data_IF_930474616053
#
_entry.id   IF_930474616053
#
_cell.length_a   1.000
_cell.length_b   1.000
_cell.length_c   1.000
_cell.angle_alpha   90.00
_cell.angle_beta   90.00
_cell.angle_gamma   90.00
#
_symmetry.space_group_name_H-M   'P 1'
#
loop_
_entity.id
_entity.type
_entity.pdbx_description
1 polymer ?
#
# COMPACT_ATOMS: atom_id res chain seq x y z
N UNK A 1 11.07 3.09 13.15
CA UNK A 1 10.72 3.46 11.38
C UNK A 1 11.89 4.45 10.94
N UNK A 2 12.06 4.18 9.58
CA UNK A 2 12.44 5.05 8.93
C UNK A 2 11.65 6.08 7.95
N UNK A 3 12.06 7.24 7.73
CA UNK A 3 11.49 7.95 6.61
C UNK A 3 12.56 8.22 5.78
N UNK A 4 12.65 7.42 4.03
CA UNK A 4 13.52 7.74 3.81
C UNK A 4 12.58 8.26 1.98
N UNK A 5 12.65 8.92 1.65
CA UNK A 5 12.29 9.33 0.00
C UNK A 5 13.18 8.98 -0.88
N UNK A 6 13.05 9.00 -2.10
CA UNK A 6 14.00 8.97 -3.30
C UNK A 6 14.97 9.58 -3.02
N UNK A 7 15.12 11.16 -3.17
CA UNK A 7 16.29 12.28 -2.72
C UNK A 7 17.14 11.82 -2.01
N UNK A 8 16.88 10.90 -0.78
CA UNK A 8 17.37 10.39 0.18
C UNK A 8 18.78 9.62 -0.03
N UNK A 9 18.86 9.21 -1.84
CA UNK A 9 19.35 7.83 -1.89
C UNK A 9 20.48 9.03 -3.59
N UNK A 10 20.22 9.96 -3.62
CA UNK A 10 21.09 10.97 -4.47
C UNK A 10 22.28 10.65 -4.70
N UNK A 11 23.34 11.16 -3.27
CA UNK A 11 24.14 10.41 -3.46
C UNK A 11 25.24 9.50 -3.31
N UNK A 12 24.24 8.26 -3.43
CA UNK A 12 24.21 7.16 -3.95
C UNK A 12 24.36 6.87 -5.54
N UNK A 13 23.95 7.66 -6.30
CA UNK A 13 23.80 7.02 -7.27
C UNK A 13 24.26 6.91 -7.98
N UNK A 14 25.70 8.04 -8.03
CA UNK A 14 26.88 8.02 -8.90
C UNK A 14 28.04 6.48 -8.37
N UNK A 15 27.81 6.34 -7.19
CA UNK A 15 28.66 4.63 -6.92
C UNK A 15 27.66 3.22 -7.20
N UNK A 16 26.08 3.86 -7.37
CA UNK A 16 25.63 2.71 -7.86
C UNK A 16 26.20 2.34 -9.44
N UNK A 17 25.97 3.24 -10.31
CA UNK A 17 26.54 3.45 -11.86
C UNK A 17 28.36 2.97 -11.56
N UNK A 18 28.93 3.67 -10.75
CA UNK A 18 30.19 2.65 -10.86
C UNK A 18 30.49 1.25 -10.41
N UNK A 19 29.84 0.63 -9.07
CA UNK A 19 29.46 -0.59 -8.78
C UNK A 19 29.22 -1.27 -10.28
N UNK A 20 28.23 -0.88 -11.06
CA UNK A 20 27.46 -1.97 -12.00
C UNK A 20 28.54 -1.93 -13.09
N UNK A 21 29.13 -0.80 -13.00
CA UNK A 21 30.30 -0.60 -14.40
C UNK A 21 31.57 -1.65 -14.08
N UNK A 22 32.25 -1.84 -12.71
CA UNK A 22 33.39 -2.41 -12.11
C UNK A 22 33.07 -4.06 -12.46
N UNK A 23 31.68 -4.15 -12.47
CA UNK A 23 30.80 -6.00 -12.52
C UNK A 23 30.92 -5.79 -14.41
N UNK A 24 31.22 -5.10 -15.12
CA UNK A 24 30.59 -5.32 -16.33
C UNK A 24 29.46 -5.09 -16.36
N UNK A 25 28.44 -5.02 -15.95
CA UNK A 25 26.88 -4.84 -15.89
C UNK A 25 26.53 -3.84 -17.05
N UNK A 26 27.16 -3.22 -17.09
CA UNK A 26 26.61 -2.03 -17.83
C UNK A 26 27.00 -1.82 -19.50
N UNK A 27 25.82 -2.02 -20.51
CA UNK A 27 26.10 -1.77 -22.10
C UNK A 27 25.75 -0.22 -22.09
N UNK A 28 26.05 -0.11 -23.86
CA UNK A 28 25.66 0.95 -24.31
C UNK A 28 24.86 0.77 -24.91
N UNK A 29 23.79 1.48 -24.66
CA UNK A 29 22.26 1.87 -25.80
C UNK A 29 21.60 3.26 -25.95
N UNK A 30 22.15 3.04 -27.54
CA UNK A 30 21.59 4.77 -27.63
C UNK A 30 22.47 6.02 -26.74
N UNK A 31 23.70 5.70 -26.53
CA UNK A 31 24.31 6.85 -25.58
C UNK A 31 23.87 6.55 -23.98
N UNK A 32 22.90 6.00 -23.47
CA UNK A 32 22.35 5.01 -22.08
C UNK A 32 23.22 4.15 -21.96
N UNK A 33 23.69 4.73 -20.65
CA UNK A 33 23.97 3.22 -19.65
C UNK A 33 22.57 2.27 -19.17
N UNK A 34 22.61 0.86 -19.91
CA UNK A 34 21.96 0.31 -19.33
C UNK A 34 21.89 -1.31 -19.16
N UNK A 35 21.27 -1.55 -18.19
CA UNK A 35 21.32 -3.03 -18.22
C UNK A 35 20.14 -4.21 -18.52
N UNK A 36 20.74 -5.51 -19.15
CA UNK A 36 19.77 -6.01 -19.68
C UNK A 36 19.09 -7.23 -18.70
N UNK A 37 18.30 -7.24 -17.96
CA UNK A 37 18.54 -8.16 -16.67
C UNK A 37 17.98 -9.67 -17.00
N UNK A 38 17.54 -9.78 -18.02
CA UNK A 38 16.54 -10.96 -18.60
C UNK A 38 15.36 -10.71 -19.64
N UNK A 39 15.02 -11.68 -20.32
CA UNK A 39 14.25 -11.92 -21.55
C UNK A 39 12.89 -11.03 -21.38
N UNK A 40 12.99 -10.01 -21.02
CA UNK A 40 12.11 -8.77 -21.73
C UNK A 40 11.98 -8.22 -22.76
N UNK A 41 11.28 -7.90 -23.41
CA UNK A 41 11.28 -7.93 -24.50
C UNK A 41 9.79 -6.56 -24.96
N UNK A 42 10.80 -5.21 -25.62
CA UNK A 42 9.24 -4.22 -26.43
C UNK A 42 8.75 -4.74 -26.91
N UNK A 43 7.89 -3.62 -27.84
CA UNK A 43 6.69 -3.90 -28.10
C UNK A 43 6.76 -4.72 -29.90
N UNK A 44 7.87 -4.17 -30.15
CA UNK A 44 8.76 -4.80 -31.40
C UNK A 44 9.27 -6.06 -31.16
N UNK A 45 9.71 -6.87 -30.13
CA UNK A 45 9.96 -7.90 -29.88
C UNK A 45 11.48 -7.59 -29.06
N UNK A 46 12.13 -6.58 -29.17
CA UNK A 46 13.97 -6.49 -29.24
C UNK A 46 13.71 -6.72 -27.49
N UNK A 47 15.53 -6.45 -27.20
CA UNK A 47 15.65 -6.75 -25.53
C UNK A 47 15.04 -6.00 -24.59
N UNK A 48 14.24 -5.41 -23.68
CA UNK A 48 13.91 -3.76 -23.12
C UNK A 48 14.94 -4.09 -22.00
N UNK A 49 15.82 -3.10 -22.21
CA UNK A 49 16.62 -2.40 -21.44
C UNK A 49 16.53 -1.81 -19.96
N UNK A 50 17.05 -2.18 -18.83
CA UNK A 50 16.89 -1.34 -17.91
C UNK A 50 17.68 -0.13 -17.93
N UNK A 51 17.50 1.08 -18.52
CA UNK A 51 18.20 2.57 -17.95
C UNK A 51 18.39 2.53 -16.87
N UNK A 52 19.92 3.04 -16.43
CA UNK A 52 20.32 3.24 -15.31
C UNK A 52 20.88 4.43 -15.29
N UNK A 53 21.20 5.54 -16.59
CA UNK A 53 22.15 6.54 -16.76
C UNK A 53 21.32 7.24 -18.08
N UNK A 54 20.92 8.21 -18.36
CA UNK A 54 20.59 8.91 -19.10
C UNK A 54 21.61 9.42 -20.23
N UNK A 55 21.40 9.46 -21.89
CA UNK A 55 22.27 10.15 -22.22
C UNK A 55 22.28 11.10 -21.94
N UNK A 56 21.88 12.18 -21.42
CA UNK A 56 22.33 12.85 -20.88
C UNK A 56 22.95 13.50 -19.45
N UNK A 57 23.27 12.53 -19.20
CA UNK A 57 23.77 11.99 -17.90
C UNK A 57 22.78 12.37 -16.84
N UNK A 58 21.39 12.33 -16.41
CA UNK A 58 21.04 12.18 -15.64
C UNK A 58 20.36 10.57 -15.32
N UNK A 59 20.23 10.33 -13.93
CA UNK A 59 20.14 8.96 -13.84
C UNK A 59 18.41 8.80 -13.61
N UNK A 60 18.29 7.64 -13.38
CA UNK A 60 16.72 7.39 -13.95
C UNK A 60 16.29 6.57 -12.74
N UNK A 61 14.87 6.56 -12.62
CA UNK A 61 14.28 5.52 -11.29
C UNK A 61 14.72 4.29 -11.01
N UNK A 62 15.10 3.52 -11.90
CA UNK A 62 15.57 2.10 -11.29
C UNK A 62 17.01 2.70 -10.39
N UNK A 63 17.92 4.26 -11.09
CA UNK A 63 19.14 3.47 -10.18
C UNK A 63 18.98 4.09 -8.36
N UNK A 64 18.34 4.98 -8.34
CA UNK A 64 17.34 5.41 -7.12
C UNK A 64 16.87 3.99 -6.72
N UNK A 65 15.84 2.33 -7.29
CA UNK A 65 15.87 1.94 -6.66
C UNK A 65 16.99 0.71 -5.96
N UNK A 66 17.89 0.76 -7.10
CA UNK A 66 19.45 0.17 -6.91
C UNK A 66 19.80 0.84 -5.82
N UNK A 67 19.82 2.04 -5.72
CA UNK A 67 20.32 2.28 -4.56
C UNK A 67 20.01 2.12 -3.32
N UNK A 68 18.63 2.02 -3.31
CA UNK A 68 17.79 2.00 -2.63
C UNK A 68 17.70 0.21 -1.37
N UNK A 69 17.60 -0.33 -2.85
CA UNK A 69 17.98 -2.28 -2.46
C UNK A 69 19.99 -2.15 -1.60
N UNK A 70 20.83 -1.51 -2.23
CA UNK A 70 21.91 -1.68 -1.51
C UNK A 70 21.83 -0.81 -0.26
N UNK A 71 21.26 0.15 0.38
CA UNK A 71 21.03 0.82 1.42
C UNK A 71 20.32 -0.37 2.41
N UNK A 72 19.12 -0.63 2.05
CA UNK A 72 18.08 -1.77 2.67
C UNK A 72 19.20 -3.09 3.33
N UNK A 73 20.08 -3.67 2.25
CA UNK A 73 20.46 -4.99 2.35
C UNK A 73 22.18 -4.64 3.25
N UNK A 74 22.73 -3.70 3.15
CA UNK A 74 24.51 -3.19 3.45
C UNK A 74 24.03 -2.46 4.91
N UNK A 75 23.08 -1.32 4.95
CA UNK A 75 23.01 -0.75 5.95
C UNK A 75 22.06 -1.46 7.31
N UNK A 76 21.17 -1.46 6.63
CA UNK A 76 19.40 -2.14 7.52
C UNK A 76 20.23 -3.53 7.74
N UNK A 77 21.00 -4.34 7.18
CA UNK A 77 20.60 -5.72 7.02
C UNK A 77 19.20 -6.88 6.40
N UNK A 78 18.88 -6.33 5.76
CA UNK A 78 17.74 -6.81 5.34
C UNK A 78 17.27 -7.71 4.68
N UNK A 79 17.05 -9.02 5.19
CA UNK A 79 16.95 -10.10 4.19
C UNK A 79 15.21 -10.28 3.64
N UNK A 80 14.43 -9.44 3.96
CA UNK A 80 13.13 -9.58 3.06
C UNK A 80 12.30 -7.94 3.07
N UNK A 81 12.72 -8.44 1.32
CA UNK A 81 12.77 -6.70 0.65
C UNK A 81 11.49 -7.08 0.07
N UNK A 82 9.85 -6.34 0.79
CA UNK A 82 8.92 -6.02 0.54
C UNK A 82 8.66 -4.97 -0.21
N UNK A 83 8.19 -4.39 -1.55
CA UNK A 83 7.69 -3.35 -1.80
C UNK A 83 6.22 -2.98 -2.30
N UNK A 84 5.57 -2.26 -1.62
CA UNK A 84 4.24 -2.37 -1.67
C UNK A 84 3.52 -1.20 -2.48
N UNK A 85 3.65 -1.40 -3.63
CA UNK A 85 3.88 -0.06 -4.90
C UNK A 85 2.51 -0.31 -5.41
N UNK A 86 2.11 0.66 -6.70
CA UNK A 86 0.55 0.62 -7.61
C UNK A 86 1.18 -0.91 -8.57
N UNK A 87 -0.01 -1.60 -9.08
CA UNK A 87 0.31 -2.45 -9.98
C UNK A 87 0.78 -2.40 -11.01
N UNK A 88 0.64 -1.09 -11.95
CA UNK A 88 1.02 -0.63 -12.77
C UNK A 88 3.21 -0.69 -13.13
N UNK A 89 3.43 -0.62 -11.79
CA UNK A 89 5.13 -0.81 -11.65
C UNK A 89 5.30 -2.22 -11.60
N UNK A 90 4.67 -3.37 -11.85
CA UNK A 90 5.27 -4.44 -11.94
C UNK A 90 6.03 -4.69 -12.35
N UNK A 91 5.69 -4.52 -13.49
CA UNK A 91 7.52 -4.81 -14.82
C UNK A 91 8.53 -4.22 -14.30
N UNK A 92 8.60 -3.09 -13.75
CA UNK A 92 9.22 -2.52 -13.43
C UNK A 92 10.60 -3.17 -11.91
N UNK A 93 9.64 -3.57 -11.55
CA UNK A 93 10.11 -4.16 -10.25
C UNK A 93 10.84 -5.36 -10.25
N UNK A 94 9.91 -6.22 -11.02
CA UNK A 94 10.33 -7.46 -11.82
C UNK A 94 12.15 -7.13 -12.04
N UNK A 95 11.85 -6.26 -13.09
CA UNK A 95 13.36 -5.44 -13.70
C UNK A 95 14.61 -5.38 -13.06
N UNK A 96 13.91 -4.27 -11.66
CA UNK A 96 15.10 -3.69 -10.34
C UNK A 96 15.22 -5.05 -10.05
N UNK A 97 14.60 -5.69 -9.61
CA UNK A 97 15.23 -7.29 -8.65
C UNK A 97 15.84 -7.92 -9.19
N UNK A 98 15.54 -8.60 -10.54
CA UNK A 98 16.20 -9.31 -11.67
C UNK A 98 17.70 -8.66 -11.63
N UNK A 99 17.47 -7.27 -12.16
CA UNK A 99 19.42 -6.68 -11.93
C UNK A 99 20.39 -6.53 -10.70
N UNK A 100 18.98 -6.55 -9.68
CA UNK A 100 19.89 -6.57 -8.35
C UNK A 100 20.33 -8.27 -8.26
N UNK A 101 20.17 -9.40 -8.92
CA UNK A 101 20.29 -10.07 -8.72
C UNK A 101 21.71 -10.68 -9.24
N UNK A 102 21.01 -9.88 -11.05
CA UNK A 102 22.51 -10.40 -11.84
C UNK A 102 23.78 -9.69 -11.33
N UNK A 103 23.22 -8.41 -10.65
CA UNK A 103 25.01 -7.95 -10.36
C UNK A 103 25.49 -7.95 -9.29
N UNK A 104 24.69 -9.11 -8.53
CA UNK A 104 25.70 -9.28 -7.29
C UNK A 104 25.17 -8.29 -6.14
N UNK A 105 24.17 -7.79 -6.02
CA UNK A 105 23.84 -6.61 -5.48
C UNK A 105 23.13 -7.09 -4.11
N UNK A 106 21.97 -8.84 -4.65
CA UNK A 106 21.44 -9.48 -3.57
C UNK A 106 22.31 -10.53 -3.70
N UNK A 107 21.64 -11.66 -3.13
CA UNK A 107 22.08 -12.95 -3.08
C UNK A 107 20.65 -13.57 -2.54
N UNK A 108 21.11 -15.43 -2.10
CA UNK A 108 20.16 -16.46 -2.41
C UNK A 108 19.10 -15.83 -0.87
N UNK A 109 20.45 -15.43 -0.04
CA UNK A 109 19.56 -14.99 1.27
C UNK A 109 18.42 -13.87 1.84
N UNK A 110 18.27 -12.95 0.24
CA UNK A 110 17.25 -11.92 0.08
C UNK A 110 16.04 -12.30 -0.94
N UNK A 111 15.27 -12.18 -0.04
CA UNK A 111 14.10 -12.29 -0.52
C UNK A 111 13.61 -10.73 -1.52
N UNK A 112 12.44 -10.94 -2.62
CA UNK A 112 11.90 -9.63 -2.99
C UNK A 112 10.99 -9.98 -3.45
N UNK A 113 10.19 -9.28 -3.16
CA UNK A 113 8.86 -9.39 -2.99
C UNK A 113 7.89 -8.31 -3.67
N UNK A 114 7.20 -7.64 -4.51
CA UNK A 114 6.42 -6.46 -4.87
C UNK A 114 4.90 -7.39 -4.62
N UNK A 115 4.65 -6.61 -3.63
CA UNK A 115 2.90 -6.45 -3.10
C UNK A 115 2.26 -5.22 -3.91
N UNK A 116 1.43 -5.48 -4.80
CA UNK A 116 0.89 -4.58 -5.26
C UNK A 116 -0.49 -4.47 -5.23
N UNK A 117 -0.88 -2.97 -5.53
CA UNK A 117 -2.77 -2.70 -5.42
C UNK A 117 -2.93 -2.01 -6.56
N UNK A 118 -4.39 -1.77 -6.42
CA UNK A 118 -5.15 -0.85 -7.66
C UNK A 118 -5.76 0.38 -7.18
N UNK A 119 -6.02 0.88 -8.54
CA UNK A 119 -6.05 2.67 -8.14
C UNK A 119 -7.64 2.69 -7.46
N UNK A 120 -7.32 3.81 -7.01
CA UNK A 120 -8.68 4.81 -6.41
C UNK A 120 -9.53 5.59 -6.77
N UNK A 121 -10.28 5.13 -7.37
CA UNK A 121 -11.25 5.58 -8.57
C UNK A 121 -12.00 6.54 -7.88
N UNK A 122 -12.74 7.93 -8.93
CA UNK A 122 -13.89 8.52 -8.70
C UNK A 122 -15.32 7.99 -9.35
N UNK A 123 -16.20 8.40 -8.82
CA UNK A 123 -17.34 8.22 -8.98
C UNK A 123 -17.75 8.34 -10.69
N UNK A 124 -17.06 8.81 -11.33
CA UNK A 124 -16.81 9.16 -12.69
C UNK A 124 -16.06 7.72 -13.29
N UNK A 125 -15.01 6.44 -12.56
CA UNK A 125 -14.46 5.54 -12.67
C UNK A 125 -13.22 6.01 -13.67
N UNK A 126 -12.50 7.50 -13.50
CA UNK A 126 -11.35 8.21 -13.26
C UNK A 126 -10.75 7.98 -12.16
N UNK A 127 -9.21 8.28 -12.38
CA UNK A 127 -8.10 9.20 -11.03
C UNK A 127 -9.41 10.06 -10.09
N UNK A 128 -9.39 9.33 -8.76
CA UNK A 128 -9.85 10.11 -7.92
C UNK A 128 -9.11 11.65 -7.87
N UNK A 129 -9.82 12.48 -7.95
CA UNK A 129 -9.53 13.85 -7.88
C UNK A 129 -10.36 14.75 -7.03
N UNK A 130 -9.01 16.01 -6.59
CA UNK A 130 -9.72 16.79 -5.42
C UNK A 130 -10.99 17.86 -6.16
N UNK A 131 -11.67 18.49 -5.85
CA UNK A 131 -12.92 19.47 -6.09
C UNK A 131 -11.87 20.86 -7.00
N UNK A 132 -10.58 20.88 -7.03
CA UNK A 132 -9.56 21.79 -7.30
C UNK A 132 -9.51 20.93 -8.81
N UNK A 133 -9.08 19.62 -9.19
CA UNK A 133 -8.92 19.13 -10.25
C UNK A 133 -7.29 18.27 -9.78
N UNK A 134 -7.34 18.42 -9.19
CA UNK A 134 -5.58 17.59 -8.41
C UNK A 134 -6.14 16.55 -7.89
N UNK A 135 -4.75 15.66 -7.68
CA UNK A 135 -4.82 14.58 -7.22
C UNK A 135 -5.30 14.70 -5.66
N UNK A 136 -6.02 13.64 -5.10
CA UNK A 136 -6.45 13.90 -3.41
C UNK A 136 -5.48 13.49 -2.71
N UNK A 137 -4.78 14.16 -1.84
CA UNK A 137 -4.08 14.13 -0.88
C UNK A 137 -4.78 13.07 0.57
N UNK A 138 -4.15 11.60 0.32
CA UNK A 138 -4.59 10.90 1.38
C UNK A 138 -4.91 11.50 2.97
N UNK A 139 -4.64 12.14 3.58
CA UNK A 139 -4.64 13.37 4.29
C UNK A 139 -6.04 13.96 4.65
N UNK A 140 -5.99 14.51 3.42
CA UNK A 140 -7.68 15.37 3.04
C UNK A 140 -8.51 14.55 3.04
N UNK A 141 -8.37 13.13 2.38
CA UNK A 141 -9.45 12.31 2.24
C UNK A 141 -9.41 11.24 4.08
N UNK A 142 -8.56 11.33 4.66
CA UNK A 142 -8.90 10.70 5.87
C UNK A 142 -9.60 12.22 7.17
N UNK A 143 -9.19 13.55 6.53
CA UNK A 143 -9.72 14.35 7.17
C UNK A 143 -11.64 14.41 6.83
N UNK A 144 -11.66 14.46 5.75
CA UNK A 144 -13.03 14.26 5.48
C UNK A 144 -13.88 13.08 5.76
N UNK A 145 -13.26 11.98 5.54
CA UNK A 145 -13.80 10.91 6.40
C UNK A 145 -14.44 11.34 7.92
N UNK A 146 -13.55 11.99 8.47
CA UNK A 146 -13.80 12.13 10.22
C UNK A 146 -14.56 13.36 10.46
N UNK A 147 -14.44 14.32 9.30
CA UNK A 147 -15.64 15.08 9.56
C UNK A 147 -16.80 14.57 9.03
N UNK A 148 -17.33 13.71 7.90
CA UNK A 148 -18.61 13.35 7.85
C UNK A 148 -18.92 12.11 9.05
N UNK A 149 -18.04 11.50 9.72
CA UNK A 149 -18.01 10.16 10.57
C UNK A 149 -19.00 11.42 12.06
N UNK A 150 -17.49 12.96 12.32
CA UNK A 150 -18.60 13.72 13.20
C UNK A 150 -19.84 14.31 12.74
N UNK A 151 -20.36 14.30 11.60
CA UNK A 151 -21.68 14.92 11.32
C UNK A 151 -22.57 14.02 12.33
N UNK A 152 -22.17 12.99 11.44
CA UNK A 152 -23.27 11.45 11.54
C UNK A 152 -23.47 10.72 12.95
N UNK A 153 -22.51 11.45 14.13
CA UNK A 153 -21.95 10.79 15.34
C UNK A 153 -22.95 11.95 16.24
N UNK A 154 -22.83 13.18 16.17
CA UNK A 154 -23.55 14.54 16.46
C UNK A 154 -25.11 14.46 16.45
N UNK A 155 -25.54 14.22 14.96
CA UNK A 155 -26.64 14.42 14.63
C UNK A 155 -27.61 12.56 15.21
N UNK A 156 -27.02 12.04 15.95
CA UNK A 156 -27.14 10.56 16.62
C UNK A 156 -27.37 10.70 18.21
N UNK A 157 -26.22 11.15 18.26
CA UNK A 157 -26.12 11.46 19.93
C UNK A 157 -25.59 13.28 20.46
N UNK A 158 -26.92 14.29 20.15
CA UNK A 158 -26.70 15.57 20.43
C UNK A 158 -25.91 15.79 21.94
N UNK A 159 -25.92 15.05 22.91
CA UNK A 159 -25.31 15.64 24.12
C UNK A 159 -23.99 14.83 24.25
N UNK A 160 -23.07 14.45 23.14
CA UNK A 160 -21.90 14.30 22.80
C UNK A 160 -20.78 14.87 23.53
N UNK A 161 -19.69 14.45 24.23
CA UNK A 161 -18.81 15.42 24.21
C UNK A 161 -17.77 16.16 23.57
N UNK A 162 -17.08 17.08 23.09
CA UNK A 162 -16.21 17.29 22.04
C UNK A 162 -14.65 16.14 22.33
N UNK A 163 -14.36 15.66 23.40
CA UNK A 163 -13.66 14.60 23.64
C UNK A 163 -13.95 13.58 22.86
N UNK A 164 -15.22 12.96 23.19
CA UNK A 164 -15.88 11.65 22.43
C UNK A 164 -16.14 11.80 21.45
N UNK A 165 -16.99 12.74 20.74
CA UNK A 165 -16.92 13.20 19.53
C UNK A 165 -15.64 12.93 18.51
N UNK A 166 -14.75 13.44 18.90
CA UNK A 166 -13.37 13.45 18.23
C UNK A 166 -13.02 11.99 18.19
N UNK A 167 -12.62 11.73 19.41
CA UNK A 167 -12.26 9.89 19.65
C UNK A 167 -13.24 9.10 18.54
N UNK A 168 -14.45 9.44 18.62
CA UNK A 168 -15.30 8.38 18.02
C UNK A 168 -15.52 8.46 16.37
N UNK A 169 -15.44 9.92 15.53
CA UNK A 169 -15.63 10.45 14.93
C UNK A 169 -14.03 9.76 13.64
N UNK A 170 -13.10 10.20 14.55
CA UNK A 170 -11.35 9.21 14.09
C UNK A 170 -11.23 7.97 14.19
N UNK A 171 -12.02 7.17 15.19
CA UNK A 171 -12.41 5.92 14.80
C UNK A 171 -13.28 5.24 13.47
N UNK A 172 -14.79 5.83 13.66
CA UNK A 172 -15.43 5.36 12.59
C UNK A 172 -14.94 6.01 11.45
N UNK A 173 -14.69 7.02 10.88
CA UNK A 173 -13.98 8.02 9.36
C UNK A 173 -12.75 6.82 9.52
N UNK A 174 -11.74 6.55 9.98
CA UNK A 174 -10.39 5.88 9.26
C UNK A 174 -10.70 4.71 9.67
N UNK A 175 -11.52 4.18 10.09
CA UNK A 175 -12.11 3.01 9.99
C UNK A 175 -13.12 2.90 8.82
N UNK A 176 -14.07 3.44 8.40
CA UNK A 176 -14.86 3.24 7.25
C UNK A 176 -13.59 3.63 5.97
N UNK A 177 -12.76 4.08 5.90
CA UNK A 177 -11.62 4.00 4.89
C UNK A 177 -10.88 3.04 5.18
N UNK A 178 -10.34 2.60 6.11
CA UNK A 178 -9.55 1.36 5.94
C UNK A 178 -10.35 -0.22 5.75
N UNK A 179 -11.61 -0.28 6.12
CA UNK A 179 -12.29 -1.60 5.57
C UNK A 179 -12.69 -1.63 3.97
N UNK A 180 -12.99 -0.15 3.50
CA UNK A 180 -13.23 0.36 2.28
C UNK A 180 -12.16 -0.51 1.24
N UNK A 181 -11.05 -0.17 1.69
CA UNK A 181 -10.18 -0.49 0.68
C UNK A 181 -9.28 -2.31 0.59
N UNK A 182 -9.31 -2.31 2.29
CA UNK A 182 -9.12 -3.69 2.55
C UNK A 182 -9.72 -4.87 2.41
N UNK A 183 -11.53 -4.83 2.11
CA UNK A 183 -12.34 -5.72 1.90
C UNK A 183 -12.22 -6.23 0.24
N UNK A 184 -11.96 -5.31 -0.18
CA UNK A 184 -11.87 -6.18 -2.34
C UNK A 184 -10.23 -6.64 -2.48
N UNK A 185 -10.43 -7.43 -3.17
CA UNK A 185 -9.08 -7.73 -3.96
C UNK A 185 -8.19 -6.59 -4.02
N UNK A 186 -6.80 -6.70 -3.38
CA UNK A 186 -6.25 -5.52 -3.47
C UNK A 186 -5.43 -5.03 -4.55
N UNK A 187 -5.51 -6.01 -5.50
CA UNK A 187 -4.90 -6.32 -7.25
C UNK A 187 -6.09 -5.15 -7.79
N UNK A 188 -6.97 -4.94 -7.23
CA UNK A 188 -8.26 -4.45 -8.42
C UNK A 188 -8.35 -2.74 -8.23
N UNK A 189 -8.90 -2.20 -9.10
CA UNK A 189 -9.59 -0.87 -8.68
C UNK A 189 -10.53 -0.55 -7.98
N UNK A 190 -11.12 0.05 -7.09
CA UNK A 190 -12.15 0.30 -6.93
C UNK A 190 -13.13 1.80 -6.70
N UNK A 191 -13.95 1.75 -6.86
CA UNK A 191 -14.48 3.28 -7.14
C UNK A 191 -15.14 3.84 -5.40
N UNK A 192 -14.36 4.82 -5.01
CA UNK A 192 -14.44 5.09 -3.52
C UNK A 192 -16.16 6.42 -3.95
N UNK A 193 -16.75 6.12 -2.72
CA UNK A 193 -18.29 6.61 -2.92
C UNK A 193 -18.15 6.83 -0.79
N UNK A 194 -18.35 7.78 -0.61
CA UNK A 194 -18.60 8.23 0.62
C UNK A 194 -19.86 8.05 1.27
N UNK A 195 -20.94 7.85 1.19
CA UNK A 195 -22.20 7.31 1.26
C UNK A 195 -22.19 5.77 1.38
N UNK A 196 -21.66 5.16 0.76
CA UNK A 196 -21.60 3.68 0.84
C UNK A 196 -20.73 3.32 2.11
N UNK A 197 -19.37 4.11 2.10
CA UNK A 197 -18.33 3.72 2.55
C UNK A 197 -18.81 4.01 4.31
N UNK A 198 -19.18 5.13 4.54
CA UNK A 198 -19.86 5.47 5.91
C UNK A 198 -21.15 5.07 6.39
N UNK A 199 -21.76 4.32 5.87
CA UNK A 199 -22.83 3.63 5.77
C UNK A 199 -22.99 2.62 7.18
N UNK A 200 -24.06 2.50 8.28
CA UNK A 200 -24.15 1.80 9.51
C UNK A 200 -24.74 0.34 8.90
N UNK A 201 -25.06 0.56 7.51
CA UNK A 201 -25.78 -0.92 6.60
C UNK A 201 -24.46 -1.80 5.57
N UNK A 202 -25.01 -3.04 5.74
CA UNK A 202 -24.06 -3.78 4.90
C UNK A 202 -23.08 -3.98 5.02
N UNK A 203 -21.84 -4.43 4.18
CA UNK A 203 -20.21 -4.15 4.43
C UNK A 203 -19.51 -3.03 4.32
N UNK A 204 -19.58 -2.57 5.30
CA UNK A 204 -18.79 -1.27 6.14
C UNK A 204 -18.09 -1.38 7.43
N UNK A 205 -17.04 -0.80 7.39
CA UNK A 205 -16.56 -0.58 8.52
C UNK A 205 -17.45 -0.34 9.61
N UNK A 206 -18.21 1.18 10.13
CA UNK A 206 -19.19 1.19 10.73
C UNK A 206 -20.08 0.70 11.10
N UNK A 207 -20.45 -0.21 10.54
CA UNK A 207 -21.48 -1.80 10.25
C UNK A 207 -20.73 -2.99 11.01
N UNK A 208 -19.44 -2.91 10.93
CA UNK A 208 -18.40 -4.35 11.62
C UNK A 208 -18.18 -3.39 13.14
N UNK A 209 -17.98 -1.99 13.32
CA UNK A 209 -17.56 -1.87 14.62
C UNK A 209 -18.73 -1.46 15.46
N UNK A 210 -20.14 -1.24 14.94
CA UNK A 210 -21.67 -1.39 15.38
C UNK A 210 -21.77 -2.74 16.00
N UNK A 211 -21.79 -3.92 14.78
CA UNK A 211 -22.07 -5.37 15.39
C UNK A 211 -20.62 -5.74 16.67
N UNK A 212 -19.88 -5.17 16.38
CA UNK A 212 -19.12 -5.81 17.90
C UNK A 212 -19.36 -4.61 19.27
N UNK A 213 -19.28 -3.66 19.45
CA UNK A 213 -20.08 -2.62 20.47
C UNK A 213 -21.46 -3.42 20.62
N UNK A 214 -22.51 -3.71 19.91
CA UNK A 214 -23.47 -4.54 20.25
C UNK A 214 -23.29 -5.89 20.58
N UNK A 215 -22.50 -6.76 20.16
CA UNK A 215 -21.94 -7.90 20.75
C UNK A 215 -21.16 -7.72 22.43
N UNK A 216 -20.13 -6.74 22.10
CA UNK A 216 -19.96 -6.53 23.77
C UNK A 216 -20.65 -6.01 24.68
N UNK A 217 -21.73 -5.08 24.16
CA UNK A 217 -22.51 -4.70 25.49
C UNK A 217 -23.32 -6.13 26.00
N UNK A 218 -24.04 -7.30 24.56
CA UNK A 218 -24.64 -7.87 25.21
C UNK A 218 -23.68 -9.21 26.40
N UNK A 219 -22.53 -9.16 25.77
CA UNK A 219 -21.73 -9.50 26.63
C UNK A 219 -21.40 -8.78 28.39
N UNK A 220 -21.18 -8.01 28.28
CA UNK A 220 -21.27 -6.95 29.64
C UNK A 220 -22.81 -7.41 30.62
N UNK A 221 -23.67 -7.33 29.96
CA UNK A 221 -24.78 -7.91 30.79
C UNK A 221 -24.94 -8.49 31.58
N UNK A 222 -25.04 -8.82 33.34
CA UNK A 222 -24.79 -9.51 34.42
C UNK A 222 -25.37 -11.07 33.66
N UNK A 223 -26.80 -11.33 32.99
CA UNK A 223 -26.95 -12.31 32.68
C UNK A 223 -26.39 -13.44 31.85
N UNK A 224 -25.29 -12.82 30.87
CA UNK A 224 -24.37 -13.89 30.40
C UNK A 224 -23.17 -14.20 31.35
N UNK A 225 -22.97 -13.60 32.32
CA UNK A 225 -21.23 -13.33 32.87
C UNK A 225 -21.44 -14.34 34.15
N UNK A 226 -22.90 -15.44 34.22
CA UNK A 226 -23.10 -16.37 34.74
C UNK A 226 -23.08 -17.72 34.53
N UNK A 227 -23.15 -17.49 32.79
CA UNK A 227 -22.67 -19.08 32.26
C UNK A 227 -21.00 -19.38 31.59
N UNK A 228 -20.74 -19.66 33.00
CA UNK A 228 -19.13 -20.25 32.95
C UNK A 228 -18.52 -21.40 32.34
N UNK A 229 -19.86 -21.89 32.10
CA UNK A 229 -19.90 -23.53 30.79
C UNK A 229 -20.18 -22.99 29.66
N UNK A 230 -19.39 -22.19 28.74
CA UNK A 230 -19.31 -22.03 27.82
C UNK A 230 -18.82 -23.34 26.93
N UNK A 231 -19.42 -24.31 25.73
CA UNK A 231 -18.92 -25.13 25.37
C UNK A 231 -16.99 -24.70 25.13
N UNK A 232 -16.44 -25.94 25.36
CA UNK A 232 -14.71 -26.06 24.93
C UNK A 232 -14.73 -26.28 23.41
N UNK A 233 -15.80 -26.33 22.65
CA UNK A 233 -15.60 -26.59 21.35
C UNK A 233 -17.10 -26.40 20.62
N UNK A 234 -16.47 -25.31 19.93
CA UNK A 234 -17.27 -24.60 18.59
C UNK A 234 -17.07 -25.99 17.50
N UNK A 235 -18.25 -26.43 17.09
CA UNK A 235 -18.16 -27.21 15.62
C UNK A 235 -19.50 -25.87 14.74
N UNK A 236 -18.23 -26.01 13.69
CA UNK A 236 -19.14 -25.08 12.68
C UNK A 236 -19.60 -25.94 11.41
N UNK A 237 -21.02 -25.58 12.00
CA UNK A 237 -22.00 -26.80 11.57
C UNK A 237 -22.46 -26.90 10.48
N UNK A 238 -23.07 -25.33 9.75
CA UNK A 238 -23.38 -25.05 8.60
C UNK A 238 -22.13 -24.45 8.00
N UNK A 239 -22.30 -24.44 6.12
CA UNK A 239 -21.58 -24.58 5.73
C UNK A 239 -21.43 -22.68 5.39
N UNK A 240 -22.36 -21.61 5.24
CA UNK A 240 -22.12 -20.13 5.39
C UNK A 240 -21.51 -20.34 7.28
N UNK A 241 -21.00 -21.04 8.12
CA UNK A 241 -19.88 -20.73 9.31
C UNK A 241 -18.62 -21.11 8.90
N UNK A 242 -18.40 -21.64 7.72
CA UNK A 242 -16.92 -22.61 7.29
C UNK A 242 -16.37 -20.93 6.34
#
# INVERSE_FOLDING_TARGET
DDVMGESKYDHMLSDVVERLREKGMLESNDGASVIYPGDWVNRDGDPLPLIIKKRDGGYNYATSDLACIIDRVERLGADDLVYVVGAEQKQHFEMVFASARKCGLIDSRHTTSHVPFGLVLGPDGGKLKSRSGGAVKLLDLLNEAIHRASVSVEERNPDITQEELLRLSRSIGIGAVKYSDLKSDRTKDYVFDWEKMLSFEGETGPYLQYAHARIASILRNDKFQHSKTGPTHFSLAHESER
#
